data_IF_928023756014
#
_entry.id   IF_928023756014
#
_cell.length_a   1.000
_cell.length_b   1.000
_cell.length_c   1.000
_cell.angle_alpha   90.00
_cell.angle_beta   90.00
_cell.angle_gamma   90.00
#
_symmetry.space_group_name_H-M   'P 1'
#
loop_
_entity.id
_entity.type
_entity.pdbx_description
1 polymer ?
#
# COMPACT_ATOMS: atom_id res chain seq x y z
N UNK A 1 37.69 10.03 10.44
CA UNK A 1 36.78 9.52 9.74
C UNK A 1 35.28 9.87 9.87
N UNK A 2 34.70 10.95 9.14
CA UNK A 2 33.29 11.27 9.72
C UNK A 2 32.10 10.36 8.53
N UNK A 3 31.41 9.45 8.98
CA UNK A 3 30.12 8.84 8.37
C UNK A 3 29.54 10.24 7.91
N UNK A 4 29.37 10.73 7.13
CA UNK A 4 28.71 11.68 6.46
C UNK A 4 27.37 10.80 5.78
N UNK A 5 26.48 10.21 7.19
CA UNK A 5 25.34 10.15 7.26
C UNK A 5 24.43 11.23 5.55
N UNK A 6 24.16 10.36 4.55
CA UNK A 6 23.82 11.79 3.16
C UNK A 6 22.59 12.42 3.91
N UNK A 7 22.43 13.97 3.84
CA UNK A 7 20.99 14.54 3.90
C UNK A 7 19.88 14.01 3.50
N UNK A 8 19.06 13.51 4.26
CA UNK A 8 17.57 13.09 3.96
C UNK A 8 17.08 13.74 2.97
N UNK A 9 17.14 12.68 2.03
CA UNK A 9 15.57 12.37 0.42
C UNK A 9 14.63 13.51 0.75
N UNK A 10 14.82 14.55 0.23
CA UNK A 10 13.68 15.51 0.42
C UNK A 10 12.33 15.17 0.57
N UNK A 11 11.68 15.22 1.65
CA UNK A 11 10.54 14.34 2.01
C UNK A 11 9.49 15.13 0.79
N UNK A 12 8.68 14.23 0.54
CA UNK A 12 7.35 14.49 -0.04
C UNK A 12 6.39 15.59 0.76
N UNK A 13 6.09 16.53 -0.13
CA UNK A 13 5.11 17.89 0.13
C UNK A 13 3.90 17.34 0.81
N UNK A 14 3.58 17.81 1.96
CA UNK A 14 2.15 17.24 2.78
C UNK A 14 1.02 18.09 1.90
N UNK A 15 0.07 18.01 2.28
CA UNK A 15 -1.13 18.34 1.99
C UNK A 15 -1.43 19.82 2.03
N UNK A 16 -1.27 20.29 3.29
CA UNK A 16 -1.16 21.98 3.57
C UNK A 16 0.10 22.49 2.35
N UNK A 17 1.11 22.11 2.32
CA UNK A 17 2.57 22.29 1.70
C UNK A 17 1.98 22.72 0.10
N UNK A 18 1.79 21.74 -0.85
CA UNK A 18 0.84 21.59 -2.03
C UNK A 18 0.03 22.94 -2.00
N UNK A 19 -1.02 22.83 -0.78
CA UNK A 19 -2.27 23.85 -0.74
C UNK A 19 -1.39 25.34 -0.77
N UNK A 20 -0.28 25.77 0.23
CA UNK A 20 0.44 26.71 -0.01
C UNK A 20 0.81 26.85 -1.20
N UNK A 21 1.57 26.09 -1.78
CA UNK A 21 1.99 26.27 -3.24
C UNK A 21 1.14 26.66 -4.63
N UNK A 22 -0.22 25.86 -4.21
CA UNK A 22 -1.51 26.83 -5.10
C UNK A 22 -1.48 27.59 -4.75
N UNK A 23 -1.77 28.82 -3.28
CA UNK A 23 -2.28 29.61 -2.88
C UNK A 23 -1.21 30.65 -3.60
N UNK A 24 -0.21 30.41 -3.51
CA UNK A 24 1.23 31.51 -3.90
C UNK A 24 0.76 31.25 -5.56
N UNK A 25 0.35 30.16 -6.26
CA UNK A 25 0.80 30.56 -7.43
C UNK A 25 -0.70 31.48 -8.32
N UNK A 26 -1.65 30.75 -7.41
CA UNK A 26 -3.17 32.11 -7.93
C UNK A 26 -3.03 33.48 -7.30
N UNK A 27 -2.34 33.89 -6.57
CA UNK A 27 -1.97 35.21 -5.80
C UNK A 27 -1.14 35.56 -7.22
N UNK A 28 -0.42 35.10 -7.61
CA UNK A 28 0.64 35.79 -9.10
C UNK A 28 -0.11 35.50 -10.31
N UNK A 29 -1.16 34.92 -10.17
CA UNK A 29 -1.86 34.04 -11.52
C UNK A 29 -3.01 35.68 -12.46
N UNK A 30 -3.30 35.32 -13.41
CA UNK A 30 -4.16 36.62 -13.45
C UNK A 30 -4.62 36.36 -15.11
N UNK A 31 -6.00 35.96 -15.20
CA UNK A 31 -7.17 35.60 -15.94
C UNK A 31 -6.60 34.07 -16.46
N UNK A 32 -6.59 33.59 -15.62
CA UNK A 32 -6.13 31.90 -15.07
C UNK A 32 -4.81 31.46 -16.01
N UNK A 33 -3.79 32.33 -16.42
CA UNK A 33 -2.62 32.31 -16.67
C UNK A 33 -1.79 32.74 -16.22
N UNK A 34 -0.47 31.58 -15.94
CA UNK A 34 0.81 31.84 -15.40
C UNK A 34 1.79 32.88 -15.71
N UNK A 35 2.20 33.92 -15.02
CA UNK A 35 3.32 35.01 -15.82
C UNK A 35 4.35 34.00 -15.66
N UNK A 36 5.31 34.56 -16.99
CA UNK A 36 6.60 33.59 -17.57
C UNK A 36 7.53 34.02 -16.25
N UNK A 37 7.70 32.72 -15.54
CA UNK A 37 8.76 32.92 -14.12
C UNK A 37 7.88 32.68 -12.97
N UNK A 38 6.69 32.54 -13.20
CA UNK A 38 6.17 32.70 -11.45
C UNK A 38 6.77 31.08 -10.84
N UNK A 39 6.63 29.81 -11.60
CA UNK A 39 6.86 28.84 -11.11
C UNK A 39 8.14 28.77 -10.87
N UNK A 40 9.09 29.05 -11.41
CA UNK A 40 10.50 29.13 -10.60
C UNK A 40 10.29 30.03 -9.30
N UNK A 41 9.83 31.30 -8.98
CA UNK A 41 9.75 32.10 -7.97
C UNK A 41 9.10 31.32 -7.10
N UNK A 42 8.07 30.49 -7.22
CA UNK A 42 7.18 29.98 -6.04
C UNK A 42 7.92 28.72 -5.53
N UNK A 43 8.52 28.22 -7.00
CA UNK A 43 9.73 26.82 -6.54
C UNK A 43 10.99 27.36 -5.74
N UNK A 44 11.47 28.48 -5.47
CA UNK A 44 12.06 28.92 -4.78
C UNK A 44 12.01 29.24 -3.42
N UNK A 45 10.71 30.23 -3.31
CA UNK A 45 9.92 30.36 -1.84
C UNK A 45 9.46 28.93 -1.37
N UNK A 46 9.39 27.92 -2.04
CA UNK A 46 9.02 27.15 -0.97
C UNK A 46 10.50 25.60 -0.78
N UNK A 47 11.57 25.84 -1.51
CA UNK A 47 13.04 25.03 -1.72
C UNK A 47 12.72 23.96 -2.36
N UNK A 48 11.43 23.83 -3.73
CA UNK A 48 11.29 22.73 -3.84
C UNK A 48 11.54 22.53 -5.45
N UNK A 49 11.46 21.29 -6.58
CA UNK A 49 11.61 21.67 -7.49
C UNK A 49 10.56 22.01 -8.71
N UNK A 50 10.92 23.46 -9.45
CA UNK A 50 9.91 23.72 -10.45
C UNK A 50 9.24 22.68 -11.25
N UNK A 51 9.07 21.78 -11.38
CA UNK A 51 8.39 20.65 -11.86
C UNK A 51 7.70 19.95 -10.77
N UNK A 52 7.90 19.94 -9.41
CA UNK A 52 6.97 19.85 -8.50
C UNK A 52 5.58 20.71 -8.46
N UNK A 53 5.91 22.05 -8.85
CA UNK A 53 5.45 23.00 -8.97
C UNK A 53 4.51 23.21 -9.94
N UNK A 54 4.60 22.93 -10.97
CA UNK A 54 4.47 22.97 -12.37
C UNK A 54 3.28 21.58 -12.40
N UNK A 55 3.83 20.11 -11.45
CA UNK A 55 2.54 19.39 -11.36
C UNK A 55 1.66 19.72 -11.02
N UNK A 56 1.78 20.45 -9.80
CA UNK A 56 0.50 20.84 -8.79
C UNK A 56 -0.29 21.72 -9.65
N UNK A 57 -0.02 22.60 -10.48
CA UNK A 57 -0.58 23.93 -11.16
C UNK A 57 -1.68 22.69 -12.66
N UNK A 58 -0.69 22.31 -12.81
CA UNK A 58 -1.19 21.68 -14.19
C UNK A 58 -2.62 20.34 -13.28
N UNK A 59 -2.26 19.85 -12.18
CA UNK A 59 -3.30 19.08 -11.46
C UNK A 59 -4.61 19.83 -11.28
N UNK A 60 -4.19 21.20 -10.91
CA UNK A 60 -5.27 21.86 -10.49
C UNK A 60 -6.34 22.34 -11.74
N UNK A 61 -5.77 22.88 -12.54
CA UNK A 61 -5.67 23.08 -14.11
C UNK A 61 -6.90 21.77 -14.87
N UNK A 62 -6.46 21.09 -14.33
CA UNK A 62 -7.04 19.79 -15.08
C UNK A 62 -7.96 19.35 -14.29
N UNK A 63 -8.35 19.56 -13.28
CA UNK A 63 -9.33 18.66 -12.55
C UNK A 63 -10.33 20.31 -12.50
N UNK A 64 -10.46 21.20 -12.57
CA UNK A 64 -11.01 22.53 -13.03
C UNK A 64 -11.62 22.19 -14.47
N UNK A 65 -10.75 22.28 -15.48
CA UNK A 65 -11.23 21.04 -17.07
C UNK A 65 -12.16 20.10 -16.32
N UNK A 66 -11.95 19.12 -16.19
CA UNK A 66 -12.96 18.23 -15.78
C UNK A 66 -14.28 18.31 -15.00
N UNK A 67 -14.50 19.71 -14.67
CA UNK A 67 -15.75 20.00 -14.24
C UNK A 67 -15.73 19.58 -12.07
N UNK A 68 -14.32 20.19 -12.28
CA UNK A 68 -14.36 20.08 -10.39
C UNK A 68 -14.69 21.82 -10.01
N UNK A 69 -15.15 21.83 -9.00
CA UNK A 69 -15.35 23.50 -8.43
C UNK A 69 -14.34 23.75 -7.71
N UNK A 70 -13.20 22.90 -7.15
CA UNK A 70 -12.00 23.45 -6.40
C UNK A 70 -11.06 22.66 -7.55
N UNK A 71 -9.34 23.06 -6.82
CA UNK A 71 -8.31 22.84 -7.84
C UNK A 71 -7.77 21.94 -7.20
N UNK A 72 -7.64 20.27 -7.65
CA UNK A 72 -6.77 19.79 -7.08
C UNK A 72 -5.80 19.27 -6.76
N UNK A 73 -5.28 19.50 -5.34
CA UNK A 73 -3.62 19.43 -4.53
C UNK A 73 -2.92 18.12 -4.43
N UNK A 74 -4.14 17.22 -4.36
CA UNK A 74 -3.84 15.63 -3.67
C UNK A 74 -2.52 14.89 -4.57
N UNK A 75 -2.20 13.73 -4.22
CA UNK A 75 -1.23 13.22 -3.95
C UNK A 75 -1.51 12.40 -4.77
N UNK A 76 -0.60 11.86 -6.07
CA UNK A 76 -0.97 10.83 -6.51
C UNK A 76 0.04 9.46 -5.96
N UNK A 77 1.02 9.72 -4.65
CA UNK A 77 1.48 8.40 -4.08
C UNK A 77 0.54 7.99 -3.29
N UNK A 78 0.24 7.18 -3.02
CA UNK A 78 -0.37 6.44 -2.57
C UNK A 78 0.62 5.46 -1.25
N UNK A 79 0.27 5.05 -0.74
CA UNK A 79 1.16 4.14 0.52
C UNK A 79 0.13 2.33 0.09
N UNK A 80 0.05 1.91 -1.55
CA UNK A 80 -0.18 0.79 -1.78
C UNK A 80 0.69 -0.20 -2.69
N UNK A 81 0.97 -1.20 -1.30
CA UNK A 81 2.14 -2.47 -2.65
C UNK A 81 1.13 -3.11 -3.11
N UNK A 82 2.25 -3.86 -3.98
CA UNK A 82 1.50 -4.61 -4.57
C UNK A 82 -0.10 -5.88 -3.77
N UNK A 83 -0.74 -6.00 -4.46
CA UNK A 83 -2.28 -6.25 -4.29
C UNK A 83 -2.10 -7.72 -3.59
N UNK A 84 -2.51 -8.40 -2.73
CA UNK A 84 -2.58 -10.09 -2.22
C UNK A 84 -2.98 -10.73 -3.65
N UNK A 85 -2.00 -11.59 -3.98
CA UNK A 85 -2.72 -12.59 -5.09
C UNK A 85 -4.27 -13.59 -4.07
N UNK A 86 -5.37 -13.95 -4.69
CA UNK A 86 -6.32 -14.69 -4.72
C UNK A 86 -5.86 -16.31 -4.80
N UNK A 87 -6.09 -16.66 -2.94
CA UNK A 87 -5.70 -17.89 -3.45
C UNK A 87 -6.94 -18.80 -2.44
N UNK A 88 -8.23 -18.05 -2.72
CA UNK A 88 -9.65 -18.93 -1.98
C UNK A 88 -9.84 -20.12 -1.87
N UNK A 89 -9.39 -20.33 -3.70
CA UNK A 89 -10.03 -21.54 -4.19
C UNK A 89 -9.09 -23.23 -3.25
N UNK A 90 -7.79 -22.39 -3.13
CA UNK A 90 -7.28 -23.44 -2.89
C UNK A 90 -6.90 -23.91 -1.78
N UNK A 91 -7.40 -22.53 -0.85
CA UNK A 91 -6.87 -23.20 0.56
C UNK A 91 -8.50 -23.71 1.14
N UNK A 92 -9.73 -23.21 0.83
CA UNK A 92 -10.83 -23.86 0.84
C UNK A 92 -10.73 -25.53 -0.16
N UNK A 93 -10.17 -26.00 -1.10
CA UNK A 93 -9.15 -27.50 -1.22
C UNK A 93 -8.55 -28.04 -0.08
N UNK A 94 -7.64 -27.17 0.17
CA UNK A 94 -6.76 -27.93 1.52
C UNK A 94 -7.39 -28.16 2.29
N UNK A 95 -8.57 -27.17 2.92
CA UNK A 95 -9.40 -27.40 4.15
C UNK A 95 -10.21 -28.81 3.95
N UNK A 96 -10.83 -28.84 2.92
CA UNK A 96 -11.79 -29.74 2.47
C UNK A 96 -11.40 -31.55 2.88
N UNK A 97 -9.75 -31.13 3.08
CA UNK A 97 -9.15 -32.93 3.49
C UNK A 97 -9.37 -32.78 4.47
N UNK A 98 -9.63 -34.08 5.19
CA UNK A 98 -9.87 -34.31 6.14
C UNK A 98 -8.90 -34.40 7.25
N UNK A 99 -8.35 -34.21 8.64
CA UNK A 99 -7.14 -33.52 9.59
C UNK A 99 -6.29 -34.96 9.54
N UNK A 100 -6.69 -36.13 9.30
CA UNK A 100 -5.67 -37.49 9.64
C UNK A 100 -5.19 -37.87 7.80
N UNK A 101 -5.88 -37.25 6.66
CA UNK A 101 -5.66 -37.22 5.57
C UNK A 101 -5.35 -36.12 4.15
N UNK A 102 -5.13 -34.98 5.52
CA UNK A 102 -3.84 -33.87 4.65
C UNK A 102 -2.75 -33.87 4.21
N UNK A 103 -2.21 -33.03 3.41
CA UNK A 103 -0.97 -33.67 2.41
C UNK A 103 0.06 -32.72 3.71
N UNK A 104 0.92 -33.05 3.44
CA UNK A 104 1.87 -31.83 3.92
C UNK A 104 1.70 -30.56 3.25
N UNK A 105 2.42 -29.54 4.11
CA UNK A 105 2.68 -28.08 3.64
C UNK A 105 3.09 -27.89 2.27
N UNK A 106 4.38 -28.86 2.20
CA UNK A 106 5.19 -28.95 1.43
C UNK A 106 4.67 -29.35 -0.18
N UNK A 107 4.05 -30.64 0.03
CA UNK A 107 3.15 -31.42 -0.92
C UNK A 107 2.36 -30.17 -1.85
N UNK A 108 0.92 -29.73 -0.71
CA UNK A 108 0.25 -28.78 -1.04
C UNK A 108 0.86 -27.52 -1.44
N UNK A 109 1.95 -26.86 -1.37
CA UNK A 109 2.14 -25.54 -1.80
C UNK A 109 2.69 -26.05 -3.34
N UNK A 110 3.86 -27.32 -3.49
CA UNK A 110 3.39 -27.76 -4.94
C UNK A 110 2.69 -28.30 -5.88
N UNK A 111 1.65 -29.20 -5.42
CA UNK A 111 0.35 -29.11 -5.93
C UNK A 111 -0.57 -27.65 -6.04
N UNK A 112 -0.83 -26.77 -5.45
CA UNK A 112 -1.50 -25.90 -5.48
C UNK A 112 -0.27 -24.53 -6.48
N UNK A 113 0.83 -24.67 -6.47
CA UNK A 113 1.25 -23.65 -7.64
C UNK A 113 1.80 -22.50 -6.29
N UNK A 114 1.52 -22.99 -4.69
CA UNK A 114 1.59 -21.31 -3.79
C UNK A 114 2.97 -21.64 -3.26
N UNK A 115 3.72 -20.44 -2.75
CA UNK A 115 4.78 -20.73 -1.96
C UNK A 115 4.53 -20.86 -0.79
N UNK A 116 5.32 -22.31 -0.17
CA UNK A 116 4.83 -22.70 1.31
C UNK A 116 5.02 -21.94 2.08
N UNK A 117 5.54 -20.90 2.08
CA UNK A 117 5.33 -19.65 3.24
C UNK A 117 4.19 -18.56 2.94
N UNK A 118 3.68 -18.21 1.95
CA UNK A 118 2.31 -17.66 1.43
C UNK A 118 1.40 -19.01 2.03
N UNK A 119 1.00 -20.34 1.76
CA UNK A 119 0.31 -21.20 2.21
C UNK A 119 0.11 -21.14 3.64
N UNK A 120 1.16 -21.17 4.30
CA UNK A 120 0.94 -21.21 5.95
C UNK A 120 0.77 -19.86 6.71
N UNK A 121 1.43 -18.74 6.04
CA UNK A 121 0.59 -17.60 6.23
C UNK A 121 -1.15 -17.70 6.35
N UNK A 122 -1.28 -17.92 5.31
CA UNK A 122 -2.71 -17.74 4.68
C UNK A 122 -3.79 -19.09 5.41
N UNK A 123 -3.58 -20.12 5.74
CA UNK A 123 -3.98 -20.78 6.20
C UNK A 123 -4.07 -20.18 8.01
N UNK A 124 -3.29 -19.54 8.52
CA UNK A 124 -3.04 -19.58 9.65
C UNK A 124 -4.08 -17.83 9.77
N UNK A 125 -4.08 -17.11 8.71
CA UNK A 125 -5.40 -16.26 8.70
C UNK A 125 -6.58 -16.84 8.84
N UNK A 126 -6.65 -17.96 8.16
CA UNK A 126 -7.90 -18.52 8.21
C UNK A 126 -8.38 -19.10 9.23
N UNK A 127 -7.37 -19.52 10.42
CA UNK A 127 -7.88 -19.97 11.54
C UNK A 127 -7.51 -21.73 11.15
N UNK A 128 -6.67 -21.73 10.26
CA UNK A 128 -6.59 -23.22 10.65
C UNK A 128 -5.40 -23.81 11.34
N UNK A 129 -5.14 -23.73 12.58
CA UNK A 129 -4.23 -23.81 13.46
C UNK A 129 -3.44 -25.72 13.01
N UNK A 130 -2.13 -25.71 12.62
CA UNK A 130 -2.14 -27.06 12.78
C UNK A 130 -1.94 -27.07 14.68
N UNK A 131 -2.95 -28.14 14.75
CA UNK A 131 -2.35 -28.65 16.30
C UNK A 131 -0.97 -29.47 16.45
N UNK A 132 -0.71 -28.99 17.52
CA UNK A 132 0.80 -29.83 17.93
C UNK A 132 0.44 -31.34 18.61
N UNK A 133 1.79 -32.23 18.49
CA UNK A 133 1.48 -33.56 18.49
C UNK A 133 0.48 -33.68 20.00
N UNK A 134 1.10 -33.01 21.16
CA UNK A 134 0.62 -33.21 22.42
C UNK A 134 -1.42 -32.35 22.64
N UNK A 135 -1.47 -31.55 21.66
CA UNK A 135 -2.92 -31.18 21.90
C UNK A 135 -3.68 -31.87 20.97
N UNK A 136 -3.17 -32.75 19.67
CA UNK A 136 -3.69 -33.75 19.36
C UNK A 136 -4.35 -34.82 20.33
N UNK A 137 -3.37 -35.16 20.81
CA UNK A 137 -3.40 -36.30 21.70
C UNK A 137 -4.06 -36.31 23.25
N UNK A 138 -4.48 -34.72 23.53
CA UNK A 138 -5.76 -34.73 24.43
C UNK A 138 -6.58 -34.27 24.02
N UNK A 139 -7.11 -33.65 22.54
CA UNK A 139 -8.19 -33.80 21.92
C UNK A 139 -8.51 -35.41 21.72
N UNK A 140 -8.12 -36.57 21.59
CA UNK A 140 -8.07 -38.03 21.36
C UNK A 140 -8.89 -38.61 22.73
N UNK A 141 -7.79 -38.35 23.70
CA UNK A 141 -8.03 -38.76 25.41
C UNK A 141 -9.23 -38.18 25.66
N UNK A 142 -10.01 -36.83 25.65
CA UNK A 142 -11.32 -36.36 26.27
C UNK A 142 -12.34 -36.83 25.27
N UNK A 143 -11.99 -37.40 24.34
CA UNK A 143 -13.53 -37.77 23.59
C UNK A 143 -13.56 -39.76 23.92
N UNK A 144 -12.61 -40.02 24.54
CA UNK A 144 -12.74 -41.28 24.82
C UNK A 144 -13.13 -41.26 26.67
N UNK A 145 -12.89 -39.98 27.05
CA UNK A 145 -13.89 -39.84 28.74
C UNK A 145 -15.01 -39.81 28.09
N UNK A 146 -15.66 -39.14 27.32
CA UNK A 146 -16.95 -38.51 27.26
C UNK A 146 -18.05 -40.26 26.78
N UNK A 147 -17.56 -41.34 26.40
CA UNK A 147 -18.38 -42.70 26.59
C UNK A 147 -18.58 -43.11 27.42
#
# INVERSE_FOLDING_TARGET
MTDKCRPNAKKNLTYEERNGVLQALLEKSSNKSLPRGAIGEVANMFGVHRTTVLRIWSRGVDSITKGSKFMDVSSKIRQSGRKRKDYSKELAEYKSFPSKKRPSLRVAAAAFNIPKTTLVRRLQEAGDKRKSVSEKIRSQENVVKDL
#
